data_IF_924373018631
#
_entry.id   IF_924373018631
#
_cell.length_a   1.000
_cell.length_b   1.000
_cell.length_c   1.000
_cell.angle_alpha   90.00
_cell.angle_beta   90.00
_cell.angle_gamma   90.00
#
_symmetry.space_group_name_H-M   'P 1'
#
loop_
_entity.id
_entity.type
_entity.pdbx_description
1 polymer ?
#
# COMPACT_ATOMS: atom_id res chain seq x y z
N UNK A 1 12.66 17.73 8.14
CA UNK A 1 11.65 16.76 7.47
C UNK A 1 11.83 15.54 8.38
N UNK A 2 11.33 15.21 9.23
CA UNK A 2 10.89 14.20 9.87
C UNK A 2 10.38 12.69 8.91
N UNK A 3 11.36 11.79 8.64
CA UNK A 3 11.05 11.02 7.81
C UNK A 3 9.78 9.84 8.79
N UNK A 4 9.05 9.34 7.86
CA UNK A 4 8.21 8.50 8.41
C UNK A 4 8.79 7.41 8.94
N UNK A 5 8.76 6.91 10.23
CA UNK A 5 9.54 5.71 10.55
C UNK A 5 8.96 4.61 10.17
N UNK A 6 9.36 3.26 10.11
CA UNK A 6 9.10 1.82 9.86
C UNK A 6 7.75 1.59 10.32
N UNK A 7 7.44 1.79 11.83
CA UNK A 7 6.43 1.39 12.67
C UNK A 7 5.20 2.17 12.27
N UNK A 8 5.64 3.86 11.67
CA UNK A 8 4.43 4.41 11.59
C UNK A 8 3.92 3.79 10.26
N UNK A 9 4.94 3.59 9.13
CA UNK A 9 4.61 2.96 7.76
C UNK A 9 3.64 1.67 8.15
N UNK A 10 4.24 0.72 8.90
CA UNK A 10 3.55 -0.58 9.26
C UNK A 10 1.96 -0.48 9.75
N UNK A 11 1.71 0.75 10.71
CA UNK A 11 0.92 1.20 11.01
C UNK A 11 -0.58 1.97 10.11
N UNK A 12 0.01 2.03 9.56
CA UNK A 12 -0.92 3.00 8.53
C UNK A 12 -1.18 1.53 7.42
N UNK A 13 -0.34 0.60 6.99
CA UNK A 13 -1.09 0.04 6.04
C UNK A 13 -1.48 -1.04 6.93
N UNK A 14 -1.72 -1.30 8.15
CA UNK A 14 -2.68 -1.60 8.46
C UNK A 14 -4.11 -1.45 8.72
N UNK A 15 -3.73 0.06 8.83
CA UNK A 15 -5.56 0.91 8.48
C UNK A 15 -5.91 0.73 7.35
N UNK A 16 -5.12 0.96 6.34
CA UNK A 16 -5.69 0.65 4.87
C UNK A 16 -5.97 -0.51 4.87
N UNK A 17 -5.67 -1.95 5.60
CA UNK A 17 -5.87 -3.53 5.32
C UNK A 17 -7.29 -3.27 6.04
N UNK A 18 -7.59 -2.85 7.27
CA UNK A 18 -8.76 -3.08 7.79
C UNK A 18 -9.80 -2.06 7.25
N UNK A 19 -9.25 -1.19 6.46
CA UNK A 19 -10.56 -0.42 5.32
C UNK A 19 -11.19 -0.73 4.66
N UNK A 20 -10.02 -1.93 4.29
CA UNK A 20 -10.31 -2.74 2.80
C UNK A 20 -11.03 -3.52 3.08
N UNK A 21 -10.86 -4.61 4.29
CA UNK A 21 -11.55 -6.14 4.53
C UNK A 21 -12.66 -6.49 3.65
N UNK A 22 -13.71 -5.79 3.71
CA UNK A 22 -15.09 -5.97 3.12
C UNK A 22 -14.39 -5.78 0.89
N UNK A 23 -13.52 -5.54 0.97
CA UNK A 23 -13.37 -5.84 -0.82
C UNK A 23 -13.14 -7.05 -1.43
N UNK A 24 -13.45 -7.50 -2.38
CA UNK A 24 -13.52 -9.03 -2.64
C UNK A 24 -12.13 -8.96 -2.97
N UNK A 25 -10.63 -8.50 -3.32
CA UNK A 25 -9.75 -8.96 -3.22
C UNK A 25 -9.03 -8.20 -2.59
N UNK A 26 -8.77 -8.05 -0.60
CA UNK A 26 -8.54 -7.35 -0.17
C UNK A 26 -6.82 -6.69 0.27
N UNK A 27 -6.52 -7.90 -0.28
CA UNK A 27 -4.42 -7.75 -0.44
C UNK A 27 -4.02 -7.22 -1.93
N UNK A 28 -5.47 -7.37 -2.74
CA UNK A 28 -4.57 -6.79 -4.27
C UNK A 28 -4.94 -4.81 -4.14
N UNK A 29 -6.24 -4.87 -3.10
CA UNK A 29 -6.75 -3.74 -2.95
C UNK A 29 -5.49 -2.95 -1.99
N UNK A 30 -5.21 -3.42 -1.33
CA UNK A 30 -4.16 -3.04 -0.07
C UNK A 30 -2.96 -2.64 -1.13
N UNK A 31 -2.31 -3.79 -1.88
CA UNK A 31 -1.38 -3.20 -2.65
C UNK A 31 -1.25 -2.17 -3.38
N UNK A 32 -2.33 -1.89 -4.38
CA UNK A 32 -2.71 -1.26 -5.10
C UNK A 32 -2.79 0.25 -4.70
N UNK A 33 -3.42 0.58 -3.23
CA UNK A 33 -3.14 1.44 -2.57
C UNK A 33 -1.98 2.21 -1.99
N UNK A 34 -1.12 1.44 -1.67
CA UNK A 34 0.19 1.58 -1.28
C UNK A 34 0.90 2.34 -2.39
N UNK A 35 0.97 1.16 -3.73
CA UNK A 35 1.57 1.78 -4.85
C UNK A 35 1.01 3.22 -5.54
N UNK A 36 -0.38 3.46 -5.71
CA UNK A 36 -0.76 4.74 -5.99
C UNK A 36 -0.39 5.64 -5.16
N UNK A 37 -0.59 5.64 -4.17
CA UNK A 37 -0.32 7.17 -3.34
C UNK A 37 1.00 7.13 -2.30
N UNK A 38 1.95 5.93 -2.05
CA UNK A 38 2.79 6.55 -1.20
C UNK A 38 4.55 6.45 -1.99
N UNK A 39 4.85 7.16 -1.87
CA UNK A 39 6.59 7.86 -2.18
C UNK A 39 7.29 6.14 -2.19
N UNK A 40 8.06 6.37 -3.53
CA UNK A 40 8.63 5.01 -3.57
C UNK A 40 9.78 4.82 -2.27
N UNK A 41 10.21 5.67 -1.32
CA UNK A 41 10.78 6.01 -0.20
C UNK A 41 10.31 5.13 1.05
N UNK A 42 8.83 5.55 0.66
CA UNK A 42 8.23 4.96 2.07
C UNK A 42 7.64 3.27 1.89
N UNK A 43 7.73 2.65 0.36
CA UNK A 43 7.54 1.66 -0.23
C UNK A 43 8.63 0.51 0.70
N UNK A 44 9.71 1.27 0.04
CA UNK A 44 11.15 0.67 0.54
C UNK A 44 11.59 0.53 2.06
N UNK A 45 11.44 1.58 2.22
CA UNK A 45 11.55 1.54 4.45
C UNK A 45 10.37 0.46 4.55
N UNK A 46 9.14 0.32 3.96
CA UNK A 46 8.32 -0.98 5.02
C UNK A 46 8.76 -1.87 4.18
N UNK A 47 9.13 -2.25 3.63
CA UNK A 47 9.62 -3.53 2.53
C UNK A 47 10.93 -3.95 3.76
N UNK A 48 11.74 -3.36 3.89
CA UNK A 48 12.90 -3.30 4.55
C UNK A 48 12.91 -3.86 6.53
N UNK A 49 11.54 -3.37 6.74
CA UNK A 49 10.99 -3.64 7.82
C UNK A 49 10.84 -4.79 7.69
N UNK A 50 10.92 -5.76 6.68
CA UNK A 50 9.60 -6.56 6.62
C UNK A 50 8.08 -6.57 7.45
N UNK A 51 7.88 -7.73 7.91
CA UNK A 51 6.52 -8.37 8.44
C UNK A 51 5.96 -7.67 10.09
N UNK A 52 7.27 -7.31 10.39
CA UNK A 52 7.26 -6.73 11.45
C UNK A 52 5.71 -5.95 12.38
N UNK A 53 4.76 -5.66 13.22
CA UNK A 53 3.92 -4.57 12.96
C UNK A 53 3.03 -5.02 12.09
N UNK A 54 2.76 -5.82 10.96
CA UNK A 54 1.85 -6.14 10.13
C UNK A 54 0.87 -6.75 10.08
N UNK A 55 -0.35 -6.56 10.29
CA UNK A 55 -1.30 -7.72 9.79
C UNK A 55 -1.87 -8.91 8.74
N UNK A 56 -2.05 -9.83 8.90
CA UNK A 56 -1.94 -10.38 8.26
C UNK A 56 -2.40 -9.93 6.13
N UNK A 57 -3.09 -9.14 6.21
CA UNK A 57 -3.72 -8.88 4.56
C UNK A 57 -2.45 -7.92 4.34
N UNK A 58 -2.09 -7.07 4.73
CA UNK A 58 -0.73 -5.77 4.73
C UNK A 58 -0.01 -6.53 4.80
N UNK A 59 0.80 -7.84 5.48
CA UNK A 59 2.00 -8.44 5.52
C UNK A 59 2.16 -9.06 3.83
N UNK A 60 0.64 -9.63 3.90
CA UNK A 60 0.58 -10.46 2.37
C UNK A 60 0.76 -9.21 1.27
N UNK A 61 0.04 -8.05 1.33
CA UNK A 61 0.18 -7.14 0.26
C UNK A 61 1.48 -6.34 -0.24
N UNK A 62 2.23 -6.48 0.98
CA UNK A 62 3.85 -5.76 0.84
C UNK A 62 4.99 -6.95 0.33
N UNK A 63 4.53 -7.88 0.78
CA UNK A 63 5.27 -9.27 -0.06
C UNK A 63 4.94 -9.12 -1.83
N UNK A 64 3.79 -9.27 -2.25
CA UNK A 64 3.36 -8.79 -3.51
C UNK A 64 3.97 -7.39 -3.60
N UNK A 65 4.23 -6.14 -3.27
CA UNK A 65 5.01 -5.24 -3.67
C UNK A 65 6.64 -5.50 -4.11
N UNK A 66 7.34 -6.36 -3.27
CA UNK A 66 8.45 -6.60 -2.99
C UNK A 66 8.88 -7.74 -3.93
N UNK A 67 7.58 -8.38 -4.34
CA UNK A 67 8.06 -9.03 -5.85
C UNK A 67 7.81 -8.33 -6.78
N UNK A 68 7.68 -7.22 -6.81
CA UNK A 68 7.03 -6.90 -8.13
C UNK A 68 5.89 -7.39 -8.43
N UNK A 69 5.15 -7.80 -7.96
CA UNK A 69 2.99 -8.32 -7.96
C UNK A 69 2.64 -6.88 -7.69
N UNK A 70 2.81 -5.84 -8.78
CA UNK A 70 1.40 -5.11 -8.50
C UNK A 70 -0.04 -5.34 -9.38
N UNK A 71 -0.98 -5.40 -8.76
CA UNK A 71 -2.25 -5.35 -9.38
C UNK A 71 -2.81 -4.04 -10.06
N UNK A 72 -3.62 -4.48 -11.07
CA UNK A 72 -4.05 -3.20 -11.82
C UNK A 72 -5.37 -2.58 -10.98
N UNK A 73 -5.26 -1.57 -11.30
CA UNK A 73 -6.23 -0.22 -10.72
C UNK A 73 -7.56 -1.70 -9.54
N UNK A 74 -7.76 -1.71 -8.53
CA UNK A 74 -8.73 -2.65 -7.79
C UNK A 74 -10.29 -1.60 -7.73
N UNK A 75 -9.78 -0.31 -8.06
CA UNK A 75 -11.12 0.65 -7.85
C UNK A 75 -10.96 2.04 -8.64
N UNK A 76 -11.83 2.89 -9.13
CA UNK A 76 -12.06 4.02 -9.76
C UNK A 76 -11.46 5.25 -8.61
N UNK A 77 -10.80 4.93 -7.30
CA UNK A 77 -9.79 6.00 -6.60
C UNK A 77 -8.71 5.32 -6.43
N UNK A 78 -7.98 4.29 -7.65
CA UNK A 78 -6.76 4.15 -7.88
C UNK A 78 -6.68 3.79 -9.22
N UNK A 79 -7.29 4.27 -10.11
CA UNK A 79 -7.61 4.60 -11.15
C UNK A 79 -6.12 5.96 -11.83
N UNK A 80 -5.21 5.69 -12.30
CA UNK A 80 -4.24 6.68 -12.72
C UNK A 80 -5.00 7.71 -14.02
N UNK A 81 -6.22 7.24 -14.88
CA UNK A 81 -6.74 8.45 -15.38
C UNK A 81 -7.67 8.89 -14.53
N UNK A 82 -7.75 9.03 -13.51
CA UNK A 82 -9.02 9.41 -12.56
C UNK A 82 -8.56 10.43 -11.58
N UNK A 83 -6.75 10.22 -11.11
CA UNK A 83 -5.88 10.69 -10.05
C UNK A 83 -5.02 11.71 -11.06
N UNK A 84 -4.25 10.91 -12.47
CA UNK A 84 -3.77 11.92 -13.05
C UNK A 84 -3.89 13.29 -13.91
N UNK A 85 -5.01 14.14 -13.39
CA UNK A 85 -5.43 14.99 -14.02
C UNK A 85 -4.82 16.26 -13.48
N UNK A 86 -4.52 16.55 -12.12
CA UNK A 86 -4.50 18.02 -11.17
C UNK A 86 -3.16 17.81 -10.55
N UNK A 87 -1.86 17.70 -11.46
CA UNK A 87 -0.56 17.75 -11.23
C UNK A 87 -0.34 18.83 -12.07
N UNK A 88 -0.94 19.73 -12.95
CA UNK A 88 -0.34 20.93 -13.35
C UNK A 88 -0.59 22.47 -12.82
#
# INVERSE_FOLDING_TARGET
>A
MSGQTAEKLAYMANQIARNLTHDDKPVAAVADHIVAFWTPRMIDTLIAQGTAGLDKVAAEAVARIAEGRIPAPQSRATDPQVHGSDAG
#
